data_IF_690159089862
#
_entry.id   IF_690159089862
#
_cell.length_a   1.000
_cell.length_b   1.000
_cell.length_c   1.000
_cell.angle_alpha   90.00
_cell.angle_beta   90.00
_cell.angle_gamma   90.00
#
_symmetry.space_group_name_H-M   'P 1'
#
loop_
_entity.id
_entity.type
_entity.pdbx_description
1 polymer ?
#
# COMPACT_ATOMS: atom_id res chain seq x y z
N UNK A 1 16.54 -2.48 -20.62
CA UNK A 1 15.50 -2.26 -19.36
C UNK A 1 14.63 -3.03 -18.95
N UNK A 2 15.38 -3.55 -17.93
CA UNK A 2 14.62 -4.90 -16.78
C UNK A 2 14.01 -4.38 -15.73
N UNK A 3 12.63 -5.05 -15.81
CA UNK A 3 11.47 -5.45 -15.18
C UNK A 3 11.25 -6.69 -13.84
N UNK A 4 11.56 -6.10 -12.76
CA UNK A 4 11.64 -7.06 -11.77
C UNK A 4 9.99 -7.10 -10.92
N UNK A 5 9.09 -8.26 -11.30
CA UNK A 5 7.80 -7.84 -10.51
C UNK A 5 8.38 -8.45 -8.81
N UNK A 6 7.84 -7.69 -7.87
CA UNK A 6 7.54 -8.23 -6.17
C UNK A 6 6.10 -8.13 -5.82
N UNK A 7 6.03 -9.61 -5.39
CA UNK A 7 4.73 -10.24 -4.73
C UNK A 7 5.07 -10.67 -3.65
N UNK A 8 4.62 -9.90 -2.60
CA UNK A 8 4.13 -9.92 -1.50
C UNK A 8 3.13 -11.02 -1.08
N UNK A 9 3.48 -12.07 -0.17
CA UNK A 9 2.35 -13.04 0.17
C UNK A 9 2.46 -13.70 1.58
N UNK A 10 1.42 -13.55 2.16
CA UNK A 10 1.21 -14.44 3.62
C UNK A 10 -0.31 -15.68 3.47
N UNK A 11 0.01 -16.72 3.44
CA UNK A 11 -1.18 -17.43 3.92
C UNK A 11 -2.29 -17.25 2.68
N UNK A 12 -2.03 -17.10 1.56
CA UNK A 12 -2.83 -17.30 0.26
C UNK A 12 -2.42 -17.55 -0.77
N UNK A 13 -2.34 -18.98 -0.81
CA UNK A 13 -1.17 -19.93 -2.07
C UNK A 13 -2.38 -19.94 -3.32
N UNK A 14 -3.89 -20.11 -3.19
CA UNK A 14 -4.65 -19.64 -3.97
C UNK A 14 -4.71 -18.88 -4.81
N UNK A 15 -4.48 -17.34 -4.18
CA UNK A 15 -4.47 -16.27 -4.69
C UNK A 15 -2.99 -16.00 -5.37
N UNK A 16 -1.91 -15.92 -4.96
CA UNK A 16 -0.79 -15.87 -5.46
C UNK A 16 -0.57 -16.65 -6.73
N UNK A 17 -1.08 -18.16 -7.00
CA UNK A 17 -1.40 -18.84 -7.73
C UNK A 17 -1.84 -18.55 -9.44
N UNK A 18 -2.61 -17.23 -8.88
CA UNK A 18 -3.24 -16.79 -9.84
C UNK A 18 -2.32 -15.42 -10.42
N UNK A 19 -2.45 -14.57 -9.41
CA UNK A 19 -0.66 -13.41 -9.54
C UNK A 19 0.24 -13.71 -10.22
N UNK A 20 0.46 -14.76 -10.43
CA UNK A 20 1.81 -15.20 -10.79
C UNK A 20 1.87 -16.00 -12.26
N UNK A 21 0.49 -16.69 -12.37
CA UNK A 21 -0.51 -17.09 -13.64
C UNK A 21 -0.13 -15.74 -14.79
N UNK A 22 -0.84 -14.64 -13.99
CA UNK A 22 -1.05 -13.45 -14.91
C UNK A 22 0.17 -13.08 -14.83
N UNK A 23 1.15 -12.36 -14.08
CA UNK A 23 2.11 -11.90 -14.51
C UNK A 23 3.46 -12.76 -15.01
N UNK A 24 3.23 -14.44 -15.28
CA UNK A 24 3.92 -14.42 -16.39
C UNK A 24 3.03 -14.52 -18.16
N UNK A 25 1.86 -13.86 -17.82
CA UNK A 25 0.67 -14.01 -19.38
C UNK A 25 1.06 -12.44 -19.96
N UNK A 26 2.34 -11.29 -19.62
CA UNK A 26 2.11 -9.94 -19.58
C UNK A 26 2.57 -9.98 -21.08
N UNK A 27 2.45 -9.48 -22.02
CA UNK A 27 2.59 -9.02 -23.49
C UNK A 27 4.25 -8.26 -23.80
N UNK A 28 4.37 -7.73 -22.35
CA UNK A 28 6.19 -7.26 -22.56
C UNK A 28 6.27 -8.32 -21.18
N UNK A 29 7.02 -9.02 -21.61
CA UNK A 29 7.41 -10.49 -20.64
C UNK A 29 8.50 -9.43 -19.29
N UNK A 30 8.07 -10.27 -18.06
CA UNK A 30 9.48 -9.52 -17.27
C UNK A 30 10.64 -10.10 -17.23
N UNK A 31 11.56 -9.64 -16.79
CA UNK A 31 12.79 -10.02 -16.55
C UNK A 31 12.88 -11.21 -15.50
N UNK A 32 12.02 -10.62 -14.65
CA UNK A 32 12.06 -11.63 -13.27
C UNK A 32 10.94 -11.50 -12.53
N UNK A 33 10.35 -12.67 -11.53
CA UNK A 33 9.07 -12.61 -10.39
C UNK A 33 10.25 -12.51 -9.83
N UNK A 34 9.92 -12.04 -8.74
CA UNK A 34 10.36 -12.21 -7.06
C UNK A 34 9.37 -11.76 -6.30
N UNK A 35 9.19 -13.55 -5.57
CA UNK A 35 7.77 -13.44 -4.27
C UNK A 35 8.45 -13.87 -3.14
N UNK A 36 7.90 -12.85 -2.41
CA UNK A 36 8.19 -12.50 -0.77
C UNK A 36 7.52 -13.06 0.21
N UNK A 37 7.24 -14.56 0.68
CA UNK A 37 6.20 -15.34 1.07
C UNK A 37 7.16 -14.89 3.10
N UNK A 38 6.02 -14.25 3.31
CA UNK A 38 5.94 -13.78 4.59
C UNK A 38 5.96 -14.46 5.85
N UNK A 39 6.26 -15.75 5.41
CA UNK A 39 6.11 -17.03 6.26
C UNK A 39 4.50 -17.80 6.62
N UNK A 40 4.14 -18.34 5.28
CA UNK A 40 2.89 -18.67 5.08
C UNK A 40 3.20 -19.95 5.90
N UNK A 41 1.73 -20.81 6.28
CA UNK A 41 1.80 -21.73 6.61
C UNK A 41 0.64 -23.20 6.21
N UNK A 42 0.18 -22.12 5.07
CA UNK A 42 -0.87 -22.56 4.17
C UNK A 42 -0.75 -23.50 3.10
N UNK A 43 0.51 -24.03 2.91
CA UNK A 43 1.04 -25.00 1.74
C UNK A 43 1.69 -23.96 0.42
N UNK A 44 1.90 -22.41 1.11
CA UNK A 44 2.41 -21.56 -0.18
C UNK A 44 3.78 -22.02 -0.06
N UNK A 45 4.72 -22.44 0.57
CA UNK A 45 5.85 -22.64 0.61
C UNK A 45 6.23 -24.09 -0.31
N UNK A 46 5.51 -24.75 -0.05
CA UNK A 46 5.93 -26.03 -0.88
C UNK A 46 5.29 -25.79 -2.23
N UNK A 47 4.13 -25.16 -2.81
CA UNK A 47 3.95 -24.79 -3.53
C UNK A 47 5.00 -23.90 -4.45
N UNK A 48 5.87 -23.04 -4.01
CA UNK A 48 6.24 -21.46 -4.47
C UNK A 48 7.79 -22.83 -4.65
N UNK A 49 8.09 -24.01 -3.67
CA UNK A 49 9.08 -24.92 -3.95
C UNK A 49 9.26 -25.75 -5.21
N UNK A 50 7.93 -25.93 -5.81
CA UNK A 50 7.54 -26.51 -7.02
C UNK A 50 7.49 -25.67 -8.58
N UNK A 51 7.75 -24.33 -7.94
CA UNK A 51 7.61 -23.27 -9.48
C UNK A 51 9.29 -23.27 -9.99
N UNK A 52 9.00 -22.81 -11.65
CA UNK A 52 10.16 -22.61 -12.17
C UNK A 52 10.36 -21.53 -12.80
N UNK A 53 11.20 -20.35 -12.79
CA UNK A 53 11.02 -19.56 -13.55
C UNK A 53 10.62 -18.41 -12.56
N UNK A 54 10.82 -18.50 -11.24
CA UNK A 54 10.18 -17.41 -10.18
C UNK A 54 11.19 -17.34 -9.25
N UNK A 55 11.62 -16.20 -8.69
CA UNK A 55 12.64 -16.29 -7.34
C UNK A 55 12.01 -16.30 -6.09
N UNK A 56 12.34 -16.62 -5.10
CA UNK A 56 11.63 -17.35 -3.91
C UNK A 56 12.18 -16.37 -2.75
N UNK A 57 11.91 -15.97 -1.63
CA UNK A 57 12.43 -15.26 -0.41
C UNK A 57 11.73 -15.76 0.59
N UNK A 58 11.80 -16.66 1.45
CA UNK A 58 11.17 -17.11 2.48
C UNK A 58 11.45 -16.40 4.05
N UNK A 59 10.92 -15.79 4.82
CA UNK A 59 11.21 -14.82 5.58
C UNK A 59 10.13 -15.18 6.96
N UNK A 60 10.45 -14.36 8.06
CA UNK A 60 9.31 -14.36 9.43
C UNK A 60 8.48 -13.59 9.10
N UNK A 61 7.10 -13.54 9.47
CA UNK A 61 6.15 -12.76 9.13
C UNK A 61 6.25 -11.44 9.88
N UNK A 62 6.99 -10.13 8.75
CA UNK A 62 7.51 -8.73 9.34
C UNK A 62 6.67 -7.65 8.86
N UNK A 63 5.25 -8.43 8.33
CA UNK A 63 4.52 -7.30 8.00
C UNK A 63 4.28 -7.13 6.63
N UNK A 64 3.40 -6.66 5.39
CA UNK A 64 3.53 -6.43 4.57
C UNK A 64 4.60 -5.19 4.02
N UNK A 65 4.53 -4.29 4.79
CA UNK A 65 6.11 -2.85 4.61
C UNK A 65 7.32 -3.82 4.77
N UNK A 66 7.64 -4.51 5.65
CA UNK A 66 8.70 -5.50 5.39
C UNK A 66 8.49 -6.19 4.35
N UNK A 67 7.62 -7.11 3.79
CA UNK A 67 7.67 -7.79 2.58
C UNK A 67 7.99 -7.13 1.42
N UNK A 68 7.66 -5.42 0.98
CA UNK A 68 8.05 -5.05 0.05
C UNK A 68 9.05 -4.36 0.43
N UNK A 69 9.86 -3.76 1.66
CA UNK A 69 11.27 -3.05 1.29
C UNK A 69 12.13 -4.49 1.07
N UNK A 70 12.38 -5.59 1.72
CA UNK A 70 12.76 -7.05 1.59
C UNK A 70 12.73 -7.03 -0.21
N UNK A 71 11.94 -7.61 -0.49
CA UNK A 71 11.27 -6.74 -2.22
C UNK A 71 11.54 -6.45 -3.09
N UNK A 72 11.86 -4.80 -2.37
CA UNK A 72 12.38 -3.86 -3.46
C UNK A 72 13.89 -3.77 -3.38
N UNK A 73 14.14 -4.02 -2.17
CA UNK A 73 15.96 -4.06 -1.45
C UNK A 73 16.48 -5.01 -2.66
N UNK A 74 15.86 -6.53 -3.03
CA UNK A 74 16.34 -7.49 -3.51
C UNK A 74 16.68 -7.01 -5.01
N UNK A 75 15.59 -6.59 -5.62
CA UNK A 75 15.03 -6.36 -6.87
C UNK A 75 16.15 -5.31 -7.46
N UNK A 76 15.95 -4.39 -6.82
CA UNK A 76 16.89 -3.27 -7.15
C UNK A 76 18.50 -3.59 -6.95
N UNK A 77 18.91 -4.84 -5.88
CA UNK A 77 20.59 -5.64 -6.23
C UNK A 77 20.46 -6.45 -6.93
N UNK A 78 19.45 -6.62 -8.18
CA UNK A 78 19.37 -7.87 -9.15
C UNK A 78 19.24 -6.72 -10.11
N UNK A 79 19.73 -5.59 -9.99
CA UNK A 79 19.83 -4.36 -11.09
C UNK A 79 18.56 -4.07 -11.80
N UNK A 80 17.33 -4.44 -10.90
CA UNK A 80 16.03 -3.89 -11.67
C UNK A 80 16.09 -2.22 -12.05
N UNK A 81 15.82 -1.98 -13.36
CA UNK A 81 15.64 -0.61 -13.67
C UNK A 81 14.26 0.01 -13.30
N UNK A 82 13.42 -1.16 -12.97
CA UNK A 82 11.61 -0.85 -12.68
C UNK A 82 11.22 -2.12 -11.92
N UNK A 83 10.65 -1.67 -10.78
CA UNK A 83 10.14 -2.96 -9.59
C UNK A 83 8.60 -2.74 -9.93
N UNK A 84 8.03 -3.40 -10.17
CA UNK A 84 6.61 -3.82 -10.19
C UNK A 84 6.26 -4.42 -8.73
N UNK A 85 5.69 -3.92 -7.93
CA UNK A 85 5.41 -3.80 -6.59
C UNK A 85 3.67 -4.44 -6.04
N UNK A 86 3.44 -5.96 -5.75
CA UNK A 86 1.75 -5.67 -5.79
C UNK A 86 1.88 -6.85 -4.44
N UNK A 87 0.65 -6.75 -3.83
CA UNK A 87 -0.20 -7.79 -3.14
C UNK A 87 -0.24 -9.17 -3.64
N UNK A 88 -0.90 -10.63 -3.21
CA UNK A 88 -0.91 -11.25 -4.01
C UNK A 88 -2.29 -11.82 -4.93
N UNK A 89 -3.43 -10.61 -3.98
CA UNK A 89 -4.81 -10.65 -3.98
C UNK A 89 -5.16 -9.76 -5.66
N UNK A 90 -3.95 -9.62 -5.86
CA UNK A 90 -4.36 -8.58 -7.45
C UNK A 90 -3.96 -9.39 -8.52
N UNK A 91 -4.42 -9.71 -9.56
CA UNK A 91 -4.02 -10.50 -11.19
C UNK A 91 -4.05 -8.83 -12.44
N UNK A 92 -2.91 -8.79 -12.47
CA UNK A 92 -2.68 -7.95 -13.98
C UNK A 92 -3.32 -8.56 -15.14
N UNK A 93 -4.00 -7.38 -16.30
CA UNK A 93 -4.24 -7.51 -17.41
C UNK A 93 -3.26 -7.89 -18.49
N UNK A 94 -3.06 -8.36 -19.26
CA UNK A 94 -2.43 -9.23 -19.97
C UNK A 94 -0.87 -7.89 -20.88
N UNK A 95 -1.46 -6.64 -20.92
CA UNK A 95 -1.21 -5.13 -21.36
C UNK A 95 -0.48 -4.33 -20.69
N UNK A 96 -1.03 -4.63 -19.17
CA UNK A 96 -1.16 -3.93 -17.82
C UNK A 96 0.86 -3.30 -17.77
N UNK A 97 1.31 -3.94 -17.67
CA UNK A 97 2.64 -3.59 -17.61
C UNK A 97 3.05 -2.48 -19.05
N UNK A 98 2.57 -3.08 -19.85
CA UNK A 98 2.90 -2.39 -21.28
C UNK A 98 2.47 -0.89 -21.13
N UNK A 99 1.27 -0.85 -20.76
CA UNK A 99 0.41 0.47 -20.36
C UNK A 99 0.88 1.28 -19.62
N UNK A 100 1.12 0.83 -18.49
CA UNK A 100 2.33 1.40 -16.97
C UNK A 100 3.75 2.12 -17.97
N UNK A 101 3.80 0.72 -18.51
CA UNK A 101 5.42 1.99 -19.20
C UNK A 101 5.63 2.88 -20.14
N UNK A 102 4.27 2.81 -20.68
CA UNK A 102 3.53 3.92 -21.76
C UNK A 102 3.77 5.42 -20.96
N UNK A 103 2.89 5.28 -19.59
CA UNK A 103 2.53 6.25 -18.80
C UNK A 103 3.53 6.67 -18.01
N UNK A 104 4.91 5.91 -17.74
CA UNK A 104 5.95 6.39 -17.26
C UNK A 104 6.67 7.56 -17.20
N UNK A 105 6.74 8.55 -16.58
CA UNK A 105 7.83 9.95 -16.58
C UNK A 105 8.85 9.97 -17.28
N UNK A 106 9.10 10.72 -18.48
CA UNK A 106 10.77 10.59 -18.74
C UNK A 106 11.90 10.57 -17.63
N UNK A 107 11.49 11.40 -16.80
CA UNK A 107 12.87 11.65 -15.21
C UNK A 107 12.68 10.17 -14.82
N UNK A 108 11.90 9.13 -14.86
CA UNK A 108 11.22 8.11 -14.03
C UNK A 108 9.85 8.93 -12.77
N UNK A 109 10.03 7.88 -12.14
CA UNK A 109 8.19 8.33 -11.34
C UNK A 109 7.81 6.85 -11.08
N UNK A 110 6.86 7.16 -10.29
CA UNK A 110 5.64 6.18 -9.52
C UNK A 110 4.67 6.08 -10.76
N UNK A 111 4.14 4.64 -11.03
CA UNK A 111 2.61 4.67 -12.00
C UNK A 111 1.45 3.84 -11.39
N UNK A 112 0.50 3.78 -11.07
CA UNK A 112 0.08 2.91 -10.60
C UNK A 112 -1.36 2.65 -11.22
N UNK A 113 -1.75 1.43 -11.78
CA UNK A 113 -3.01 0.88 -12.13
C UNK A 113 -4.21 1.30 -12.05
N UNK A 114 -5.09 1.09 -12.99
CA UNK A 114 -6.62 1.40 -12.46
C UNK A 114 -6.93 0.04 -12.53
N UNK A 115 -7.57 -0.01 -10.92
CA UNK A 115 -7.94 -1.41 -10.13
C UNK A 115 -9.39 -1.67 -10.42
N UNK A 116 -9.66 -2.86 -10.25
CA UNK A 116 -11.29 -3.27 -11.42
C UNK A 116 -11.05 -4.43 -9.92
N UNK A 117 -12.29 -4.06 -9.09
CA UNK A 117 -13.20 -4.92 -8.39
C UNK A 117 -14.09 -6.00 -9.71
N UNK A 118 -13.56 -7.40 -9.10
CA UNK A 118 -14.00 -8.03 -9.72
C UNK A 118 -14.34 -8.04 -11.77
N UNK A 119 -13.36 -7.03 -11.87
CA UNK A 119 -12.74 -6.79 -13.40
C UNK A 119 -13.98 -6.17 -13.95
N UNK A 120 -14.60 -5.26 -13.37
CA UNK A 120 -15.64 -3.89 -13.33
C UNK A 120 -15.74 -2.69 -12.86
N UNK A 121 -15.60 -2.55 -11.34
CA UNK A 121 -15.98 -1.56 -10.79
C UNK A 121 -14.49 -1.18 -10.26
N UNK A 122 -14.59 0.11 -10.83
CA UNK A 122 -13.36 0.74 -10.22
C UNK A 122 -12.99 1.12 -9.04
N UNK A 123 -11.84 0.65 -8.45
CA UNK A 123 -11.31 0.77 -6.64
C UNK A 123 -11.16 2.39 -6.52
N UNK A 124 -11.97 2.68 -5.77
CA UNK A 124 -11.44 4.04 -4.82
C UNK A 124 -10.60 3.79 -3.82
N UNK A 125 -9.82 5.20 -3.31
CA UNK A 125 -9.23 5.09 -2.43
C UNK A 125 -8.05 4.79 -2.12
N UNK A 126 -7.39 4.43 -2.94
CA UNK A 126 -5.58 4.10 -2.87
C UNK A 126 -5.27 5.75 -3.24
N UNK A 127 -5.55 6.20 -4.41
CA UNK A 127 -5.32 7.05 -5.08
C UNK A 127 -5.53 8.50 -4.07
N UNK A 128 -4.12 9.26 -3.58
CA UNK A 128 -4.39 10.70 -2.93
C UNK A 128 -4.36 11.76 -3.86
N UNK A 129 -4.96 12.48 -4.07
CA UNK A 129 -4.79 13.59 -5.31
C UNK A 129 -3.37 14.55 -4.18
N UNK A 130 -3.78 14.52 -3.15
CA UNK A 130 -3.03 15.77 -2.54
C UNK A 130 -3.17 15.84 -0.80
N UNK A 131 -1.87 16.30 0.17
CA UNK A 131 -2.16 16.31 1.13
C UNK A 131 -2.20 17.91 1.77
N UNK A 132 -3.14 17.82 3.25
CA UNK A 132 -3.03 19.19 3.51
C UNK A 132 -2.56 19.35 4.82
N UNK A 133 -0.89 19.22 4.72
CA UNK A 133 -0.21 19.04 6.23
C UNK A 133 -0.19 20.35 6.76
N UNK A 134 -0.09 21.51 6.01
CA UNK A 134 -0.06 23.02 6.68
C UNK A 134 -1.51 23.61 7.10
N UNK A 135 -2.81 22.96 6.76
CA UNK A 135 -3.51 23.55 7.42
C UNK A 135 -4.33 22.01 8.35
N UNK A 136 -4.73 22.10 9.56
CA UNK A 136 -4.75 21.23 10.55
C UNK A 136 -6.58 21.01 10.16
N UNK A 137 -7.28 22.11 9.64
CA UNK A 137 -8.41 22.22 9.85
C UNK A 137 -8.70 21.55 8.35
N UNK A 138 -8.36 21.01 7.57
CA UNK A 138 -8.74 19.95 6.71
C UNK A 138 -8.41 18.95 6.86
N UNK A 139 -9.20 17.67 5.99
CA UNK A 139 -8.87 16.46 6.08
C UNK A 139 -7.58 16.09 5.44
N UNK A 140 -6.68 15.23 6.52
CA UNK A 140 -5.45 15.08 5.69
C UNK A 140 -4.75 14.87 4.46
N UNK A 141 -5.73 14.26 4.13
CA UNK A 141 -5.88 13.86 2.64
C UNK A 141 -6.71 14.06 1.78
N UNK A 142 -7.05 14.09 0.79
CA UNK A 142 -8.10 14.20 -0.09
C UNK A 142 -7.82 13.04 -1.53
N UNK A 143 -8.50 12.02 -1.42
CA UNK A 143 -8.60 10.68 -2.06
C UNK A 143 -9.39 11.49 -3.44
N UNK A 144 -8.82 10.51 -5.11
CA UNK A 144 -9.18 10.97 -6.27
C UNK A 144 -11.22 10.06 -6.07
N UNK A 145 -11.77 11.15 -6.53
CA UNK A 145 -13.14 10.69 -6.56
C UNK A 145 -13.39 9.72 -7.76
N UNK A 146 -14.09 8.78 -7.77
CA UNK A 146 -14.89 7.93 -8.88
C UNK A 146 -14.78 8.34 -10.07
N UNK A 147 -15.11 9.45 -10.36
CA UNK A 147 -15.71 10.77 -11.49
C UNK A 147 -13.92 10.93 -11.93
N UNK A 148 -13.31 10.91 -10.78
CA UNK A 148 -11.38 11.60 -11.17
C UNK A 148 -10.79 10.45 -12.20
N UNK A 149 -10.87 9.20 -11.52
CA UNK A 149 -10.80 8.02 -11.89
C UNK A 149 -10.94 7.36 -13.21
N UNK A 150 -12.13 7.80 -13.43
CA UNK A 150 -12.66 7.58 -14.67
C UNK A 150 -12.90 8.35 -16.07
N UNK A 151 -12.71 9.70 -15.61
CA UNK A 151 -12.69 10.65 -16.78
C UNK A 151 -11.08 11.97 -16.74
N UNK A 152 -10.32 10.79 -16.47
CA UNK A 152 -8.65 10.98 -16.88
C UNK A 152 -8.38 11.83 -18.28
N UNK A 153 -7.77 12.72 -18.07
CA UNK A 153 -6.80 13.48 -18.99
C UNK A 153 -5.64 12.92 -19.67
N UNK A 154 -6.23 12.16 -21.06
CA UNK A 154 -4.95 11.70 -21.73
C UNK A 154 -4.87 10.19 -21.26
N UNK A 155 -5.95 9.88 -20.51
CA UNK A 155 -5.66 8.48 -19.32
C UNK A 155 -4.44 8.46 -18.30
N UNK A 156 -4.64 9.41 -17.64
CA UNK A 156 -3.33 10.26 -16.80
C UNK A 156 -3.98 10.71 -15.91
N UNK A 157 -3.49 10.38 -14.45
CA UNK A 157 -4.25 11.76 -13.48
C UNK A 157 -2.89 11.71 -12.00
N UNK A 158 -2.53 12.93 -12.29
CA UNK A 158 -1.28 13.52 -11.17
C UNK A 158 -1.88 13.08 -9.80
N UNK A 159 -1.25 12.42 -8.84
CA UNK A 159 -1.33 11.75 -7.51
C UNK A 159 -0.16 12.22 -6.90
N UNK A 160 -0.39 12.70 -5.50
CA UNK A 160 0.65 12.62 -4.57
C UNK A 160 1.01 11.18 -3.82
N UNK A 161 -0.03 10.34 -3.49
CA UNK A 161 0.42 8.94 -3.05
C UNK A 161 -0.52 8.26 -3.74
N UNK A 162 0.28 6.49 -4.43
CA UNK A 162 -0.88 5.68 -4.76
C UNK A 162 -0.61 4.35 -3.26
N UNK A 163 -1.80 3.07 -3.48
CA UNK A 163 -1.18 1.86 -2.57
C UNK A 163 -0.27 1.23 -3.92
N UNK A 164 0.17 0.33 -2.67
CA UNK A 164 1.19 -0.74 -3.52
C UNK A 164 0.28 -1.87 -3.80
N UNK A 165 -0.87 -1.69 -4.58
CA UNK A 165 -1.55 -2.61 -5.56
C UNK A 165 -1.32 -2.41 -7.55
N UNK A 166 0.46 -3.01 -7.07
CA UNK A 166 0.17 -2.51 -8.83
C UNK A 166 1.02 -1.72 -9.07
N UNK A 167 1.82 -0.71 -8.42
CA UNK A 167 2.61 0.42 -9.14
C UNK A 167 3.73 -0.20 -9.67
N UNK A 168 4.12 0.15 -10.56
CA UNK A 168 5.60 0.70 -11.22
C UNK A 168 6.41 1.75 -10.63
N UNK A 169 7.83 0.83 -10.34
CA UNK A 169 8.83 2.29 -9.47
C UNK A 169 9.79 2.10 -10.63
N UNK A 170 10.39 3.82 -10.45
CA UNK A 170 11.33 3.71 -11.70
C UNK A 170 13.14 3.57 -10.85
N UNK A 171 13.45 2.81 -10.53
CA UNK A 171 15.16 2.63 -10.74
C UNK A 171 15.45 4.11 -9.79
N UNK A 172 15.34 5.15 -10.35
CA UNK A 172 15.78 6.75 -9.71
C UNK A 172 15.08 7.18 -9.01
N UNK A 173 13.60 6.63 -8.30
CA UNK A 173 12.99 7.05 -7.30
C UNK A 173 13.79 5.96 -6.00
N UNK A 174 13.78 5.06 -6.18
CA UNK A 174 15.01 3.98 -5.38
C UNK A 174 16.04 4.81 -4.85
N UNK A 175 16.60 5.12 -5.61
CA UNK A 175 17.92 5.54 -5.73
C UNK A 175 18.66 7.14 -5.13
N UNK A 176 17.16 7.71 -4.98
CA UNK A 176 16.99 9.04 -4.33
C UNK A 176 15.94 8.74 -3.07
N UNK A 177 15.16 8.10 -2.99
CA UNK A 177 14.54 8.28 -1.71
C UNK A 177 14.93 6.70 -0.77
N UNK A 178 15.29 5.92 -1.36
CA UNK A 178 16.07 4.00 -0.64
C UNK A 178 14.51 3.23 -0.60
N UNK A 179 14.36 2.54 0.23
CA UNK A 179 13.16 1.58 0.24
C UNK A 179 11.69 2.19 1.24
N UNK A 180 10.78 1.27 1.46
CA UNK A 180 10.05 1.42 2.19
C UNK A 180 10.19 1.35 3.47
N UNK A 181 9.34 2.51 4.26
CA UNK A 181 9.90 2.30 5.75
C UNK A 181 9.16 0.49 6.33
N UNK A 182 10.36 -0.09 6.55
CA UNK A 182 9.58 -1.68 6.83
C UNK A 182 8.82 -1.76 8.49
N UNK A 183 9.41 -0.93 9.10
CA UNK A 183 8.85 -1.29 10.49
C UNK A 183 7.39 -0.46 10.63
N UNK A 184 6.67 -0.41 9.62
CA UNK A 184 5.11 0.29 9.74
C UNK A 184 4.44 -1.26 9.85
N UNK A 185 4.87 -2.22 9.86
CA UNK A 185 4.24 -3.54 9.89
C UNK A 185 3.23 -3.29 8.19
N UNK A 186 2.24 -2.64 8.64
CA UNK A 186 1.30 -2.75 7.38
C UNK A 186 0.35 -1.11 7.39
N UNK A 187 -0.19 -1.18 6.45
CA UNK A 187 -0.76 0.36 6.48
C UNK A 187 0.18 1.54 6.24
N UNK A 188 0.06 2.44 5.43
CA UNK A 188 0.81 3.92 5.50
C UNK A 188 1.96 4.03 4.98
N UNK A 189 2.43 2.31 4.38
CA UNK A 189 3.90 1.91 3.93
C UNK A 189 3.91 2.42 2.87
N UNK A 190 3.14 2.25 1.72
CA UNK A 190 2.59 2.78 0.16
C UNK A 190 2.03 4.19 0.33
N UNK A 191 1.74 5.06 1.53
CA UNK A 191 0.95 6.38 1.36
C UNK A 191 2.57 7.23 1.86
N UNK A 192 3.60 6.45 2.53
CA UNK A 192 4.73 7.29 3.51
C UNK A 192 5.55 7.06 2.11
N UNK A 193 5.80 6.09 1.26
CA UNK A 193 7.28 5.92 0.39
C UNK A 193 6.56 6.91 -0.87
N UNK A 194 5.40 6.99 -1.32
CA UNK A 194 5.08 7.42 -2.60
C UNK A 194 4.63 8.97 -2.23
N UNK A 195 4.48 9.43 -1.08
CA UNK A 195 4.49 10.88 -0.63
C UNK A 195 6.15 11.44 -0.43
N UNK A 196 6.50 10.82 0.21
CA UNK A 196 8.12 11.11 0.02
C UNK A 196 8.80 10.77 -1.09
N UNK A 197 8.44 10.32 -2.32
CA UNK A 197 8.54 10.74 -3.53
C UNK A 197 8.19 11.52 -4.15
N UNK A 198 6.90 12.04 -3.87
CA UNK A 198 6.33 13.32 -4.70
C UNK A 198 7.44 14.09 -3.68
N UNK A 199 7.65 14.29 -2.64
CA UNK A 199 8.16 15.35 -1.88
C UNK A 199 10.22 15.73 -2.80
N UNK A 200 10.15 14.53 -3.29
CA UNK A 200 11.44 14.82 -3.89
C UNK A 200 11.56 15.14 -5.03
N UNK A 201 10.36 15.53 -5.48
CA UNK A 201 10.28 15.88 -6.95
C UNK A 201 9.67 14.75 -8.16
N UNK A 202 9.88 13.62 -8.15
CA UNK A 202 9.57 12.57 -8.38
C UNK A 202 7.41 12.68 -9.08
N UNK A 203 7.51 12.71 -10.36
CA UNK A 203 5.84 12.22 -10.32
C UNK A 203 5.43 11.17 -10.24
N UNK A 204 4.18 11.04 -9.71
CA UNK A 204 3.20 9.70 -9.21
C UNK A 204 1.97 9.95 -10.08
N UNK A 205 1.86 9.21 -10.85
CA UNK A 205 0.29 8.72 -12.08
C UNK A 205 -0.29 7.50 -11.61
N UNK A 206 -1.56 8.04 -11.35
CA UNK A 206 -2.55 6.86 -12.19
C UNK A 206 -2.80 6.77 -13.42
N UNK A 207 -2.83 5.15 -14.28
CA UNK A 207 -2.82 5.30 -15.48
C UNK A 207 -4.09 4.43 -15.77
N UNK A 208 -5.03 5.35 -16.54
CA UNK A 208 -6.27 4.36 -16.37
C UNK A 208 -6.59 3.74 -17.61
N UNK A 209 -5.51 2.84 -18.55
CA UNK A 209 -5.28 2.32 -20.01
C UNK A 209 -4.72 1.01 -18.71
N UNK A 210 -3.96 1.50 -17.99
CA UNK A 210 -3.21 0.25 -17.28
C UNK A 210 -4.21 -0.83 -15.97
N UNK A 211 -4.92 -2.10 -16.72
CA UNK A 211 -5.63 -2.85 -15.61
C UNK A 211 -5.43 -3.95 -14.85
N UNK A 212 -5.66 -3.61 -13.57
CA UNK A 212 -5.11 -4.66 -13.11
C UNK A 212 -6.57 -5.07 -12.23
N UNK A 213 -7.15 -6.42 -12.14
CA UNK A 213 -8.37 -7.01 -11.30
C UNK A 213 -7.54 -7.45 -9.75
N UNK A 214 -8.89 -6.94 -9.32
CA UNK A 214 -8.70 -6.90 -7.83
C UNK A 214 -9.77 -8.13 -7.06
N UNK A 215 -9.27 -8.98 -6.38
CA UNK A 215 -9.87 -9.58 -5.61
C UNK A 215 -10.97 -9.67 -4.56
N UNK A 216 -12.37 -9.57 -4.60
CA UNK A 216 -13.23 -9.14 -3.47
C UNK A 216 -13.30 -10.01 -2.29
N UNK A 217 -12.02 -9.56 -1.25
CA UNK A 217 -12.10 -10.78 -0.24
C UNK A 217 -13.21 -10.67 1.14
N UNK A 218 -14.00 -9.33 0.30
CA UNK A 218 -15.14 -9.51 1.53
C UNK A 218 -16.52 -9.93 0.88
N UNK A 219 -16.33 -10.59 -0.19
CA UNK A 219 -17.64 -11.08 -0.35
C UNK A 219 -18.03 -12.60 0.76
N UNK A 220 -19.33 -12.74 1.45
CA UNK A 220 -19.55 -13.78 2.31
C UNK A 220 -19.05 -13.82 3.14
N UNK A 221 -18.54 -12.59 3.73
CA UNK A 221 -17.49 -12.39 5.34
C UNK A 221 -18.90 -11.27 5.57
N UNK A 222 -19.46 -11.70 6.89
CA UNK A 222 -20.20 -10.68 8.21
C UNK A 222 -18.75 -10.27 8.49
N UNK A 223 -18.65 -9.02 7.89
CA UNK A 223 -17.59 -7.66 8.41
C UNK A 223 -18.27 -7.29 9.37
N UNK A 224 -18.24 -8.22 11.00
CA UNK A 224 -18.82 -7.80 12.13
C UNK A 224 -17.73 -6.37 12.41
N UNK A 225 -18.20 -5.18 12.58
CA UNK A 225 -17.91 -4.07 13.39
C UNK A 225 -16.75 -3.87 14.83
N UNK A 226 -16.07 -4.73 14.42
CA UNK A 226 -15.25 -5.07 15.99
C UNK A 226 -13.56 -4.68 15.33
N UNK A 227 -13.31 -4.14 16.18
CA UNK A 227 -11.94 -3.44 16.22
C UNK A 227 -11.27 -3.98 16.00
N UNK A 228 -10.75 -4.00 14.28
CA UNK A 228 -9.63 -5.16 13.52
C UNK A 228 -8.13 -5.13 14.29
N UNK A 229 -7.71 -6.34 14.82
CA UNK A 229 -6.14 -5.91 15.34
C UNK A 229 -5.13 -5.14 14.20
N UNK A 230 -5.87 -5.02 13.18
CA UNK A 230 -5.14 -3.79 12.13
C UNK A 230 -5.10 -2.29 12.49
N UNK A 231 -6.93 -2.04 13.23
CA UNK A 231 -6.44 -0.57 13.61
C UNK A 231 -5.78 -0.02 14.55
N UNK A 232 -4.59 -0.80 14.93
CA UNK A 232 -3.87 -0.09 16.23
C UNK A 232 -2.51 0.70 15.18
N UNK A 233 -2.31 -0.32 14.36
CA UNK A 233 -1.59 -0.11 13.16
C UNK A 233 -1.42 1.32 12.39
N UNK A 234 -2.82 0.92 12.30
CA UNK A 234 -3.52 2.51 11.33
C UNK A 234 -3.28 3.09 11.81
N UNK A 235 -3.64 3.71 13.27
CA UNK A 235 -3.98 4.89 13.99
C UNK A 235 -2.38 5.35 14.68
N UNK A 236 -1.70 4.51 14.83
CA UNK A 236 0.00 4.43 15.34
C UNK A 236 0.82 5.36 13.83
N UNK A 237 0.63 4.47 12.44
CA UNK A 237 0.82 4.77 11.57
C UNK A 237 0.50 6.16 10.78
N UNK A 238 -0.72 6.61 11.04
CA UNK A 238 -1.01 8.12 10.48
C UNK A 238 -0.62 8.74 11.61
N UNK A 239 -0.20 9.00 13.22
CA UNK A 239 0.10 9.35 13.65
C UNK A 239 1.74 9.90 13.38
N UNK A 240 2.35 8.90 13.24
CA UNK A 240 4.16 9.24 12.85
C UNK A 240 4.03 9.73 11.56
N UNK A 241 3.16 9.58 10.95
CA UNK A 241 3.04 10.08 9.58
C UNK A 241 3.13 11.85 9.43
N UNK A 242 1.86 12.00 10.06
CA UNK A 242 1.40 13.66 10.63
C UNK A 242 2.69 14.17 11.25
N UNK A 243 2.96 13.41 12.45
CA UNK A 243 4.47 13.87 13.23
C UNK A 243 5.81 14.47 11.79
N UNK A 244 5.89 13.06 11.82
CA UNK A 244 7.07 13.44 10.36
C UNK A 244 7.11 14.91 9.08
N UNK A 245 5.96 14.73 8.96
CA UNK A 245 6.08 15.22 7.66
C UNK A 245 5.20 16.92 7.79
N UNK A 246 4.46 16.78 9.01
CA UNK A 246 3.78 18.03 9.04
C UNK A 246 4.88 19.24 9.77
N UNK A 247 4.40 20.40 9.36
CA UNK A 247 5.14 21.63 10.46
C UNK A 247 4.96 21.96 11.73
N UNK A 248 5.41 21.91 12.74
CA UNK A 248 5.27 21.80 14.00
C UNK A 248 3.50 22.26 14.84
N UNK A 249 3.70 23.48 14.22
CA UNK A 249 1.87 24.14 14.47
C UNK A 249 0.88 23.13 14.28
N UNK A 250 0.51 23.02 12.62
CA UNK A 250 0.05 22.24 12.08
C UNK A 250 0.02 20.58 12.87
N UNK A 251 1.34 20.28 13.23
CA UNK A 251 1.58 19.01 13.86
C UNK A 251 0.63 18.77 15.04
N UNK A 252 0.85 19.92 15.86
CA UNK A 252 0.18 19.84 17.06
C UNK A 252 -1.02 19.87 17.13
N UNK A 253 -1.89 20.67 16.27
CA UNK A 253 -3.49 20.92 16.15
C UNK A 253 -3.80 19.62 15.79
N UNK A 254 -3.50 19.18 14.46
CA UNK A 254 -4.11 18.15 14.01
C UNK A 254 -3.70 16.76 14.61
N UNK A 255 -3.04 16.81 15.41
CA UNK A 255 -3.14 15.57 16.58
C UNK A 255 -3.70 15.46 17.90
N UNK A 256 -3.57 16.71 18.36
CA UNK A 256 -4.75 17.24 19.37
C UNK A 256 -6.03 17.02 19.02
N UNK A 257 -6.59 17.31 17.44
CA UNK A 257 -7.98 17.12 16.65
C UNK A 257 -7.86 15.44 16.81
N UNK A 258 -6.83 14.83 16.26
CA UNK A 258 -7.27 13.45 16.00
C UNK A 258 -7.17 12.87 17.20
N UNK A 259 -6.33 12.80 18.46
CA UNK A 259 -6.72 12.44 19.50
C UNK A 259 -8.09 12.82 20.30
N UNK A 260 -8.52 13.50 20.26
CA UNK A 260 -10.10 14.25 20.80
C UNK A 260 -11.16 12.92 20.15
N UNK A 261 -10.76 13.08 18.72
CA UNK A 261 -11.67 12.65 17.71
C UNK A 261 -11.60 11.17 18.00
N UNK A 262 -10.54 10.31 18.18
CA UNK A 262 -10.58 8.84 18.63
C UNK A 262 -10.75 8.86 19.75
N UNK A 263 -10.51 9.32 21.02
CA UNK A 263 -11.29 9.33 22.28
C UNK A 263 -12.83 9.58 22.78
N UNK A 264 -12.92 10.85 21.70
CA UNK A 264 -14.23 10.62 22.03
C UNK A 264 -15.60 9.84 21.27
N UNK A 265 -14.77 9.70 20.46
CA UNK A 265 -15.42 8.02 19.58
C UNK A 265 -15.86 6.96 19.95
N UNK A 266 -14.47 6.34 21.16
CA UNK A 266 -14.48 5.55 21.83
C UNK A 266 -15.00 5.54 23.48
N UNK A 267 -15.57 6.91 23.77
CA UNK A 267 -16.30 6.90 25.09
C UNK A 267 -17.62 7.07 24.82
N UNK A 268 -18.06 7.71 23.57
CA UNK A 268 -18.91 7.22 22.84
C UNK A 268 -19.77 6.30 22.88
N UNK A 269 -19.51 5.05 22.48
CA UNK A 269 -19.52 3.94 22.38
C UNK A 269 -19.65 2.78 23.52
N UNK A 270 -18.38 3.64 24.65
CA UNK A 270 -18.31 2.58 25.91
C UNK A 270 -19.80 3.10 26.69
N UNK A 271 -20.39 4.17 26.42
CA UNK A 271 -21.72 4.17 27.48
C UNK A 271 -23.34 3.80 26.71
N UNK A 272 -22.72 3.01 25.20
CA UNK A 272 -23.51 2.60 24.24
C UNK A 272 -23.99 0.89 24.88
N UNK A 273 -25.39 0.73 25.18
CA UNK A 273 -25.77 -0.95 25.58
C UNK A 273 -25.18 -1.98 24.70
N UNK A 274 -25.02 -0.69 23.03
CA UNK A 274 -24.58 -1.97 22.39
C UNK A 274 -23.27 -1.38 21.88
N UNK A 275 -22.32 -0.93 22.59
CA UNK A 275 -21.16 -0.72 22.41
C UNK A 275 -20.23 -1.39 21.61
N UNK A 276 -19.78 -1.02 20.71
CA UNK A 276 -18.69 -1.91 19.78
C UNK A 276 -17.52 -1.52 19.95
N UNK A 277 -17.25 -1.13 21.19
CA UNK A 277 -15.83 -0.78 21.92
C UNK A 277 -15.82 -1.09 23.56
N UNK A 278 -14.83 -1.71 23.92
CA UNK A 278 -14.50 -1.76 25.06
C UNK A 278 -13.27 -1.12 25.92
N UNK A 279 -13.43 -1.21 27.04
CA UNK A 279 -12.06 -0.78 28.04
C UNK A 279 -10.95 -0.32 27.29
N UNK A 280 -10.89 -1.91 26.69
CA UNK A 280 -9.33 -2.21 26.20
C UNK A 280 -9.08 -2.20 24.63
N UNK A 281 -10.03 -1.54 24.27
CA UNK A 281 -9.82 -0.98 22.57
C UNK A 281 -9.47 0.43 23.27
N UNK A 282 -9.91 1.19 24.32
CA UNK A 282 -9.35 2.49 24.47
C UNK A 282 -7.59 2.71 24.85
N UNK A 283 -7.37 1.59 25.94
CA UNK A 283 -6.13 1.27 26.35
C UNK A 283 -5.25 1.21 25.23
N UNK A 284 -5.51 -0.02 24.01
CA UNK A 284 -4.93 -0.29 22.70
C UNK A 284 -4.59 1.50 21.85
N UNK A 285 -5.69 1.94 21.55
CA UNK A 285 -6.16 3.15 21.06
C UNK A 285 -4.88 4.56 21.55
N UNK A 286 -4.43 4.45 22.79
CA UNK A 286 -3.82 5.46 24.02
C UNK A 286 -2.16 4.90 23.29
N UNK A 287 -1.91 3.36 23.57
CA UNK A 287 -0.89 3.09 23.55
C UNK A 287 0.05 3.35 21.74
N UNK A 288 -1.42 3.36 20.94
CA UNK A 288 -0.81 2.97 19.41
C UNK A 288 -0.57 4.83 19.06
N UNK A 289 -1.82 5.51 19.97
CA UNK A 289 -1.36 7.29 19.99
C UNK A 289 0.28 7.72 20.38
N UNK A 290 0.40 7.51 21.45
CA UNK A 290 1.59 7.40 21.76
C UNK A 290 2.76 6.83 21.14
N UNK A 291 2.96 5.68 20.72
CA UNK A 291 3.74 5.05 20.11
C UNK A 291 3.92 5.72 18.75
N UNK A 292 3.20 6.31 18.04
CA UNK A 292 3.30 7.13 16.81
C UNK A 292 3.72 8.45 17.11
N UNK A 293 3.24 9.31 18.46
CA UNK A 293 4.27 10.63 18.38
C UNK A 293 5.95 9.81 18.71
N UNK A 294 5.60 8.80 19.45
CA UNK A 294 7.76 8.35 19.96
C UNK A 294 8.26 7.92 18.45
N UNK A 295 7.44 7.70 17.76
CA UNK A 295 8.32 6.66 16.21
C UNK A 295 8.69 5.35 16.56
N UNK A 296 7.51 4.43 17.92
CA UNK A 296 7.95 3.28 18.27
C UNK A 296 7.37 2.47 17.45
N UNK A 297 7.78 1.88 16.20
CA UNK A 297 7.16 0.95 15.12
C UNK A 297 7.29 -0.42 15.26
N UNK A 298 6.61 -1.29 14.39
CA UNK A 298 6.82 -2.13 14.51
C UNK A 298 5.78 -3.18 14.52
N UNK A 299 5.90 -4.74 15.42
CA UNK A 299 5.02 -5.06 15.45
C UNK A 299 4.47 -5.38 16.51
N UNK A 300 3.09 -5.01 16.70
CA UNK A 300 2.78 -5.25 18.04
C UNK A 300 2.66 -6.41 19.21
#
# INVERSE_FOLDING_TARGET
MKVIAVVVTYNRCYLLQKNIKALKSQTRPLDSILVINNGSTDGTKEWLDSQTGIEVITQENIGGSGGFWRGMNEAYSLGADYIWCMDDDVHPYKDCLEEMLKAMPHVGGIVAPQRLLDGKTVVCGGECLYFNMNNPLKPLKRNASLSELTNTENGILKVEAIAFEGPLISKTVVEKIGFPEKDLFIFWDDTEYSYRAHRAGFNIVYASSAHLYKEDLTKGQNISKKCSWKYPYMLRNEVYFVRKYSPALPCIFRLSRMFMQYMLGITKHLFHKNGKYKYKDYLVCLRAFRDGINSKLGKY
#
